data_IF_986939321140
#
_entry.id   IF_986939321140
#
_cell.length_a   1.000
_cell.length_b   1.000
_cell.length_c   1.000
_cell.angle_alpha   90.00
_cell.angle_beta   90.00
_cell.angle_gamma   90.00
#
_symmetry.space_group_name_H-M   'P 1'
#
loop_
_entity.id
_entity.type
_entity.pdbx_description
1 polymer ?
#
# COMPACT_ATOMS: atom_id res chain seq x y z
N UNK A 1 4.26 0.65 -22.87
CA UNK A 1 3.92 1.17 -21.31
C UNK A 1 3.71 2.74 -21.43
N UNK A 2 2.72 3.06 -20.50
CA UNK A 2 2.57 4.93 -20.33
C UNK A 2 2.35 4.81 -18.99
N UNK A 3 3.90 5.07 -18.52
CA UNK A 3 4.13 5.49 -17.05
C UNK A 3 3.64 6.70 -16.31
N UNK A 4 3.05 6.80 -16.29
CA UNK A 4 2.60 8.35 -15.04
C UNK A 4 3.04 8.31 -13.94
N UNK A 5 3.83 9.48 -13.10
CA UNK A 5 3.31 10.11 -11.98
C UNK A 5 2.06 10.56 -11.26
N UNK A 6 1.24 10.21 -10.83
CA UNK A 6 0.48 10.64 -10.40
C UNK A 6 -0.06 10.58 -8.55
N UNK A 7 -0.90 12.12 -8.58
CA UNK A 7 -0.63 12.37 -7.00
C UNK A 7 0.50 14.14 -6.69
N UNK A 8 0.39 13.80 -5.52
CA UNK A 8 0.91 15.03 -5.10
C UNK A 8 2.78 14.27 -4.42
N UNK A 9 3.79 15.20 -4.62
CA UNK A 9 5.22 14.82 -3.96
C UNK A 9 5.13 13.99 -2.94
N UNK A 10 3.90 14.02 -1.86
CA UNK A 10 3.77 13.11 -0.40
C UNK A 10 3.45 11.69 -0.84
N UNK A 11 2.14 11.94 -1.59
CA UNK A 11 1.28 10.72 -1.84
C UNK A 11 0.83 10.54 -2.99
N UNK A 12 1.89 10.30 -3.91
CA UNK A 12 1.62 10.42 -5.79
C UNK A 12 2.81 8.91 -5.43
N UNK A 13 2.07 8.18 -7.23
CA UNK A 13 3.07 7.14 -7.23
C UNK A 13 2.77 7.14 -9.08
N UNK A 14 4.12 6.36 -9.28
CA UNK A 14 4.46 6.22 -10.70
C UNK A 14 3.51 4.54 -10.98
N UNK A 15 2.46 5.00 -12.00
CA UNK A 15 2.21 3.50 -12.62
C UNK A 15 1.97 3.77 -14.22
N UNK A 16 2.18 2.28 -14.36
CA UNK A 16 1.76 2.07 -16.14
C UNK A 16 -0.12 1.88 -16.27
N UNK A 17 -0.48 3.08 -16.99
CA UNK A 17 -1.89 3.33 -17.31
C UNK A 17 -2.37 2.05 -18.16
N UNK A 18 -1.44 1.70 -19.24
CA UNK A 18 -1.81 0.72 -20.44
C UNK A 18 -1.99 -0.91 -19.42
N UNK A 19 -1.95 -1.24 -17.98
CA UNK A 19 -2.14 -2.22 -17.53
C UNK A 19 -3.35 -2.13 -16.88
N UNK A 20 -4.25 -0.68 -17.19
CA UNK A 20 -5.70 -0.62 -15.78
C UNK A 20 -6.44 -0.39 -17.16
N UNK A 21 -7.78 -0.52 -16.69
CA UNK A 21 -9.25 -0.57 -17.70
C UNK A 21 -9.97 -0.02 -17.11
N UNK A 22 -10.63 0.82 -17.52
CA UNK A 22 -11.97 1.13 -16.88
C UNK A 22 -12.83 0.00 -16.16
N UNK A 23 -13.17 0.35 -15.12
CA UNK A 23 -14.06 -0.11 -14.18
C UNK A 23 -12.96 -0.86 -13.32
N UNK A 24 -12.14 -1.54 -13.68
CA UNK A 24 -10.90 -1.83 -12.51
C UNK A 24 -11.13 -1.62 -11.29
N UNK A 25 -10.34 -2.59 -10.36
CA UNK A 25 -10.80 -2.32 -8.99
C UNK A 25 -8.72 -2.39 -8.20
N UNK A 26 -8.93 -1.42 -7.99
CA UNK A 26 -7.79 -0.71 -6.82
C UNK A 26 -7.58 -1.04 -5.29
N UNK A 27 -6.83 -1.67 -5.10
CA UNK A 27 -6.81 -1.72 -3.56
C UNK A 27 -5.42 -0.41 -3.34
N UNK A 28 -6.63 0.38 -2.18
CA UNK A 28 -5.11 1.55 -1.83
C UNK A 28 -4.86 1.15 0.23
N UNK A 29 -4.29 0.47 0.33
CA UNK A 29 -3.74 0.50 1.75
C UNK A 29 -2.68 1.52 2.57
N UNK A 30 -3.14 2.37 3.30
CA UNK A 30 -2.71 3.23 4.36
C UNK A 30 -3.06 4.63 3.44
N UNK A 31 -4.33 4.90 3.31
CA UNK A 31 -4.61 6.08 3.10
C UNK A 31 -4.32 7.30 3.16
N UNK A 32 -4.04 7.49 4.60
CA UNK A 32 -3.34 8.97 5.42
C UNK A 32 -4.41 9.61 5.27
N UNK A 33 -3.97 10.98 4.95
CA UNK A 33 -4.76 12.19 5.01
C UNK A 33 -4.03 12.82 3.59
N UNK A 34 -3.88 12.18 2.47
CA UNK A 34 -3.71 12.26 0.99
C UNK A 34 -4.05 10.94 -0.27
N UNK A 35 -5.11 11.54 -0.82
CA UNK A 35 -5.78 10.88 -1.57
C UNK A 35 -5.64 11.34 -2.95
N UNK A 36 -4.91 12.55 -3.14
CA UNK A 36 -4.16 12.78 -4.55
C UNK A 36 -4.29 11.31 -5.66
N UNK A 37 -3.42 10.27 -5.05
CA UNK A 37 -3.30 9.41 -6.08
C UNK A 37 -4.49 8.80 -6.33
N UNK A 38 -5.55 8.66 -5.99
CA UNK A 38 -6.70 8.17 -6.12
C UNK A 38 -7.60 9.14 -7.59
N UNK A 39 -7.45 10.42 -6.71
CA UNK A 39 -8.21 11.42 -7.16
C UNK A 39 -7.44 11.68 -8.87
N UNK A 40 -6.04 11.45 -9.51
CA UNK A 40 -5.37 11.31 -10.44
C UNK A 40 -5.77 10.46 -11.26
N UNK A 41 -5.96 9.29 -10.68
CA UNK A 41 -6.22 7.81 -11.23
C UNK A 41 -7.10 7.99 -12.47
N UNK A 42 -8.03 8.09 -11.13
CA UNK A 42 -9.68 8.35 -11.79
C UNK A 42 -10.36 9.32 -12.93
N UNK A 43 -9.45 10.32 -12.96
CA UNK A 43 -9.02 11.32 -14.30
C UNK A 43 -8.21 10.59 -15.71
N UNK A 44 -7.62 9.42 -14.90
CA UNK A 44 -7.23 9.12 -16.75
C UNK A 44 -7.77 7.44 -16.90
N UNK A 45 -8.03 7.06 -15.46
CA UNK A 45 -9.59 5.68 -15.56
C UNK A 45 -10.36 5.77 -14.36
N UNK A 46 -11.26 5.42 -14.73
CA UNK A 46 -12.52 5.34 -13.80
C UNK A 46 -12.44 4.18 -12.99
N UNK A 47 -12.04 4.11 -11.97
CA UNK A 47 -11.73 2.75 -11.00
C UNK A 47 -12.49 2.55 -9.79
N UNK A 48 -12.51 1.56 -9.74
CA UNK A 48 -13.41 1.65 -8.23
C UNK A 48 -11.91 1.11 -6.83
N UNK A 49 -12.07 2.06 -5.53
CA UNK A 49 -11.23 2.02 -5.00
C UNK A 49 -11.68 1.11 -3.30
N UNK A 50 -10.60 -0.16 -3.12
CA UNK A 50 -11.13 -0.50 -2.07
C UNK A 50 -10.05 0.43 -1.03
N UNK A 51 -10.54 1.49 -0.31
CA UNK A 51 -9.11 1.73 0.98
C UNK A 51 -8.94 1.45 2.01
N UNK A 52 -8.32 1.18 2.42
CA UNK A 52 -7.57 0.10 4.07
C UNK A 52 -6.66 1.29 4.78
N UNK A 53 -7.26 1.99 5.87
CA UNK A 53 -6.69 1.99 6.72
C UNK A 53 -6.84 2.08 8.20
N UNK A 54 -5.79 1.96 9.32
CA UNK A 54 -6.59 1.67 10.72
C UNK A 54 -6.90 2.58 11.37
N UNK A 55 -6.79 4.26 11.27
CA UNK A 55 -6.63 4.99 11.87
C UNK A 55 -7.82 6.03 11.75
N UNK A 56 -8.79 6.57 12.50
CA UNK A 56 -9.96 7.35 12.86
C UNK A 56 -9.81 8.50 12.21
N UNK A 57 -8.03 8.82 11.93
CA UNK A 57 -7.90 10.59 11.54
C UNK A 57 -7.99 10.59 9.68
N UNK A 58 -7.12 9.23 9.40
CA UNK A 58 -7.53 8.76 7.87
C UNK A 58 -8.87 8.74 7.23
N UNK A 59 -9.66 8.32 8.37
CA UNK A 59 -11.48 7.75 7.94
C UNK A 59 -11.83 8.91 7.92
N UNK A 60 -11.89 10.10 8.58
CA UNK A 60 -12.26 11.62 8.93
C UNK A 60 -12.31 12.04 7.77
N UNK A 61 -10.88 12.11 7.30
CA UNK A 61 -10.41 13.12 5.97
C UNK A 61 -11.00 12.27 4.51
N UNK A 62 -10.84 11.10 4.43
CA UNK A 62 -11.54 10.66 3.26
C UNK A 62 -12.68 10.74 3.38
N UNK A 63 -13.80 10.94 4.57
CA UNK A 63 -15.00 10.39 4.48
C UNK A 63 -15.48 12.20 4.24
N UNK A 64 -14.64 13.61 4.32
CA UNK A 64 -14.78 14.56 4.13
C UNK A 64 -14.12 14.80 2.68
N UNK A 65 -13.85 14.02 2.18
CA UNK A 65 -13.34 14.14 0.71
C UNK A 65 -14.34 13.85 -0.40
N UNK A 66 -15.42 13.14 0.02
CA UNK A 66 -16.25 12.67 -0.79
C UNK A 66 -15.88 11.86 -1.73
N UNK A 67 -15.28 11.26 -1.89
CA UNK A 67 -14.84 10.17 -3.22
C UNK A 67 -15.74 9.31 -3.32
N UNK A 68 -16.05 9.17 -4.46
CA UNK A 68 -17.83 8.29 -4.63
C UNK A 68 -17.27 6.68 -5.09
N UNK A 69 -16.55 6.81 -5.72
CA UNK A 69 -15.75 5.04 -5.73
C UNK A 69 -15.04 4.29 -4.94
N UNK A 70 -14.79 4.87 -3.87
CA UNK A 70 -14.06 4.33 -2.79
C UNK A 70 -15.27 3.67 -1.78
N UNK A 71 -14.33 2.29 -1.17
CA UNK A 71 -15.34 1.92 -0.38
C UNK A 71 -14.18 1.64 0.52
N UNK A 72 -14.52 2.40 1.95
CA UNK A 72 -13.41 2.39 3.18
C UNK A 72 -13.46 1.78 4.46
N UNK A 73 -12.55 0.38 4.29
CA UNK A 73 -12.43 -0.59 5.44
C UNK A 73 -11.49 -0.12 6.58
N UNK A 74 -12.04 0.22 7.45
CA UNK A 74 -11.57 0.17 8.54
C UNK A 74 -10.66 -0.94 9.03
N UNK A 75 -9.79 -1.11 8.84
CA UNK A 75 -8.78 -1.93 9.34
C UNK A 75 -6.98 -2.01 9.06
N UNK A 76 -6.16 -2.40 9.52
CA UNK A 76 -5.10 -2.67 9.41
C UNK A 76 -4.36 -3.68 8.37
N UNK A 77 -3.71 -3.61 7.41
CA UNK A 77 -3.07 -4.99 6.58
C UNK A 77 -2.44 -6.05 8.16
N UNK A 78 -2.72 -7.65 7.89
CA UNK A 78 -2.25 -8.22 8.41
C UNK A 78 -1.78 -9.60 7.92
N UNK A 79 -0.97 -10.50 8.05
CA UNK A 79 -0.63 -11.62 7.01
C UNK A 79 -2.36 -12.74 7.24
N UNK A 80 -2.17 -13.25 6.32
CA UNK A 80 -3.20 -14.17 6.00
C UNK A 80 -3.11 -15.12 7.51
N UNK A 81 -4.79 -15.06 7.78
CA UNK A 81 -4.71 -16.16 8.92
C UNK A 81 -4.89 -15.21 10.48
N UNK A 82 -4.52 -14.21 10.34
CA UNK A 82 -4.12 -13.18 11.50
C UNK A 82 -5.38 -12.31 11.81
N UNK A 83 -6.34 -12.05 12.62
CA UNK A 83 -7.66 -11.36 12.89
C UNK A 83 -7.32 -10.16 13.40
N UNK A 84 -6.02 -9.62 14.14
CA UNK A 84 -5.65 -8.43 15.25
C UNK A 84 -4.20 -8.47 14.81
N UNK A 85 -3.97 -7.32 14.69
CA UNK A 85 -2.24 -6.62 14.70
C UNK A 85 -2.28 -5.87 16.01
N UNK A 86 -1.16 -5.74 16.61
CA UNK A 86 -1.02 -4.70 17.57
C UNK A 86 -0.31 -3.66 17.11
N UNK A 87 -0.87 -2.44 16.87
CA UNK A 87 -0.63 -0.83 15.96
C UNK A 87 0.18 0.13 17.30
N UNK A 88 1.27 0.70 16.65
CA UNK A 88 1.79 1.47 17.90
C UNK A 88 1.11 2.80 17.56
N UNK A 89 0.80 3.72 18.34
CA UNK A 89 0.97 5.17 17.86
C UNK A 89 1.53 6.01 17.79
N UNK A 90 1.87 7.10 16.81
CA UNK A 90 2.14 7.93 16.57
C UNK A 90 2.56 9.22 17.68
N UNK A 91 3.85 9.38 18.22
CA UNK A 91 4.71 10.45 19.07
C UNK A 91 3.72 12.00 18.64
N UNK A 92 3.71 12.23 17.48
CA UNK A 92 2.97 13.16 17.27
C UNK A 92 1.46 13.09 16.83
N UNK A 93 0.59 13.48 17.58
CA UNK A 93 -1.13 13.39 17.65
C UNK A 93 -1.93 13.78 16.19
N UNK A 94 -1.13 15.03 15.58
CA UNK A 94 -1.17 15.12 14.35
C UNK A 94 -0.66 14.22 12.79
N UNK A 95 0.16 13.54 13.32
CA UNK A 95 0.16 12.61 12.22
C UNK A 95 -0.36 11.38 12.16
N UNK A 96 -0.57 10.43 10.93
CA UNK A 96 -1.68 9.20 10.87
C UNK A 96 -0.76 8.45 10.50
N UNK A 97 1.08 8.32 10.66
CA UNK A 97 2.20 7.40 10.66
C UNK A 97 1.70 6.29 11.86
N UNK A 98 0.92 5.75 11.93
CA UNK A 98 0.39 4.57 13.16
C UNK A 98 1.47 3.11 12.47
N UNK A 99 2.15 2.51 13.41
CA UNK A 99 3.12 1.29 12.97
C UNK A 99 3.02 0.12 13.60
N UNK A 100 2.68 -1.10 13.03
CA UNK A 100 3.02 -2.03 13.81
C UNK A 100 4.47 -2.60 14.32
N UNK A 101 5.30 -1.61 14.35
CA UNK A 101 6.90 -1.82 14.44
C UNK A 101 7.12 -0.74 16.10
N UNK A 102 7.43 -1.56 17.40
CA UNK A 102 7.24 -0.69 18.31
C UNK A 102 8.67 0.32 18.55
N UNK A 103 9.56 0.06 17.29
CA UNK A 103 10.98 0.48 16.79
C UNK A 103 10.58 1.63 15.68
N UNK A 104 9.93 1.84 15.53
CA UNK A 104 9.29 2.45 14.24
C UNK A 104 9.84 4.47 14.81
N UNK A 105 10.39 4.95 14.42
CA UNK A 105 11.14 6.16 14.62
C UNK A 105 9.73 7.16 15.35
N UNK A 106 8.60 7.03 14.82
CA UNK A 106 7.51 7.95 15.07
C UNK A 106 6.71 7.34 15.88
N UNK A 107 6.68 5.69 16.18
CA UNK A 107 5.89 5.22 17.48
C UNK A 107 6.72 4.90 18.75
N UNK A 108 7.86 5.11 19.21
CA UNK A 108 9.18 4.34 19.82
C UNK A 108 8.85 5.44 21.30
N UNK A 109 8.31 4.16 22.27
CA UNK A 109 8.00 4.55 23.62
C UNK A 109 6.32 4.95 23.88
N UNK A 110 5.04 4.97 22.80
CA UNK A 110 4.03 4.63 22.37
C UNK A 110 3.12 4.41 22.98
N UNK A 111 1.91 4.07 23.51
CA UNK A 111 1.21 3.49 23.42
C UNK A 111 0.62 2.68 22.10
N UNK A 112 0.13 1.03 22.70
CA UNK A 112 -0.16 0.67 21.45
C UNK A 112 -1.65 0.18 21.48
N UNK A 113 -2.47 -0.54 21.03
CA UNK A 113 -3.74 -0.80 20.77
C UNK A 113 -3.81 -2.37 19.73
N UNK A 114 -4.87 -3.11 20.04
CA UNK A 114 -4.99 -4.16 18.89
C UNK A 114 -6.24 -3.86 18.07
N UNK A 115 -6.13 -3.92 16.39
CA UNK A 115 -7.36 -3.61 15.68
C UNK A 115 -7.24 -5.04 15.15
N UNK A 116 -8.77 -5.28 14.38
CA UNK A 116 -8.97 -5.98 13.27
C UNK A 116 -7.73 -5.98 12.03
N UNK A 117 -7.64 -6.99 11.40
CA UNK A 117 -6.56 -7.27 10.30
C UNK A 117 -7.21 -7.49 8.94
N UNK A 118 -6.91 -7.31 7.98
CA UNK A 118 -7.48 -8.36 6.67
C UNK A 118 -6.16 -8.47 6.04
N UNK A 119 -6.42 -9.61 5.13
CA UNK A 119 -5.14 -10.46 4.34
C UNK A 119 -5.13 -9.86 2.88
N UNK A 120 -4.25 -9.41 2.48
CA UNK A 120 -4.10 -9.26 1.09
C UNK A 120 -4.40 -10.02 0.14
N UNK A 121 -4.57 -11.51 0.60
CA UNK A 121 -4.91 -12.92 0.50
C UNK A 121 -5.87 -13.21 0.34
N UNK A 122 -6.61 -12.43 1.06
CA UNK A 122 -8.20 -12.57 1.51
C UNK A 122 -9.29 -11.15 0.39
N UNK A 123 -8.38 -10.35 0.10
CA UNK A 123 -8.44 -8.79 -0.38
C UNK A 123 -8.49 -9.25 -1.68
N UNK A 124 -7.27 -9.66 -2.39
CA UNK A 124 -7.18 -10.66 -3.80
C UNK A 124 -8.35 -12.07 -4.08
N UNK A 125 -8.30 -12.55 -3.34
CA UNK A 125 -9.42 -13.73 -3.54
C UNK A 125 -10.90 -13.18 -4.21
N UNK A 126 -11.17 -12.06 -2.94
CA UNK A 126 -12.28 -11.55 -3.22
C UNK A 126 -12.81 -10.27 -4.27
N UNK A 127 -12.00 -9.48 -4.28
CA UNK A 127 -12.03 -8.22 -5.70
C UNK A 127 -10.78 -8.78 -6.53
N UNK A 128 -10.27 -9.41 -7.05
CA UNK A 128 -9.44 -9.34 -8.11
C UNK A 128 -8.77 -8.20 -8.33
N UNK A 129 -8.00 -7.31 -7.58
CA UNK A 129 -7.79 -6.56 -7.82
C UNK A 129 -6.47 -6.02 -8.83
N UNK A 130 -6.31 -5.09 -10.03
CA UNK A 130 -5.64 -4.74 -10.86
C UNK A 130 -4.69 -3.96 -10.40
N UNK A 131 -4.27 -3.46 -9.37
CA UNK A 131 -3.53 -2.82 -8.96
C UNK A 131 -3.46 -2.51 -7.02
N UNK A 132 -2.06 -3.12 -6.17
CA UNK A 132 -2.26 -2.31 -5.29
C UNK A 132 -1.39 -1.72 -4.85
N UNK A 133 -1.94 -0.34 -3.90
CA UNK A 133 -0.61 0.29 -3.75
C UNK A 133 -0.66 0.89 -2.10
N UNK A 134 0.86 -0.07 -1.54
CA UNK A 134 0.92 -0.19 -0.13
C UNK A 134 1.60 0.28 0.77
N UNK A 135 1.33 1.20 1.44
CA UNK A 135 2.27 2.06 2.13
C UNK A 135 1.05 1.86 3.77
N UNK A 136 2.05 0.86 4.44
CA UNK A 136 1.30 0.65 5.47
C UNK A 136 2.45 0.36 6.90
N UNK A 137 3.42 1.53 7.05
CA UNK A 137 4.33 1.87 7.85
C UNK A 137 4.68 0.41 8.50
N UNK A 138 5.25 -0.22 7.86
CA UNK A 138 6.38 -1.48 8.04
C UNK A 138 5.28 -2.85 7.21
N UNK A 139 4.12 -2.77 7.77
CA UNK A 139 3.26 -4.43 7.49
C UNK A 139 4.27 -4.59 6.01
N UNK A 140 4.72 -4.18 5.16
CA UNK A 140 5.44 -4.97 3.82
C UNK A 140 6.23 -5.95 4.00
N UNK A 141 6.77 -5.65 4.75
CA UNK A 141 7.81 -6.67 4.62
C UNK A 141 7.31 -8.28 4.98
N UNK A 142 6.38 -7.93 5.54
CA UNK A 142 5.59 -9.38 6.11
C UNK A 142 4.67 -10.20 5.16
N UNK A 143 3.91 -8.83 3.83
CA UNK A 143 2.61 -9.05 3.65
C UNK A 143 3.01 -9.12 1.78
N UNK A 144 3.64 -8.41 1.20
CA UNK A 144 3.82 -8.18 0.02
C UNK A 144 3.98 -9.77 -0.68
N UNK A 145 4.56 -10.42 -0.26
CA UNK A 145 4.66 -11.89 -0.91
C UNK A 145 3.44 -12.25 -1.38
N UNK A 146 2.05 -11.98 -0.32
CA UNK A 146 1.06 -12.35 -0.54
C UNK A 146 0.13 -11.94 -1.91
N UNK A 147 0.73 -10.37 -2.07
CA UNK A 147 0.52 -10.05 -3.86
C UNK A 147 0.82 -10.43 -5.28
N UNK A 148 1.20 -11.58 -5.08
CA UNK A 148 2.22 -12.57 -6.35
C UNK A 148 0.80 -13.04 -7.47
N UNK A 149 0.59 -12.36 -8.42
CA UNK A 149 -0.22 -12.38 -9.58
C UNK A 149 -0.87 -11.36 -9.51
N UNK A 150 -1.36 -10.50 -9.23
CA UNK A 150 -1.50 -8.91 -9.05
C UNK A 150 -0.48 -8.16 -10.33
N UNK A 151 -1.32 -7.55 -10.82
CA UNK A 151 -0.67 -7.20 -12.59
C UNK A 151 0.11 -5.96 -12.12
N UNK A 152 0.17 -5.03 -11.24
CA UNK A 152 1.08 -4.06 -10.63
C UNK A 152 0.71 -3.22 -9.30
N UNK A 153 2.14 -3.46 -8.79
CA UNK A 153 2.05 -2.90 -7.20
C UNK A 153 3.03 -1.74 -7.08
N UNK A 154 2.25 -0.51 -6.35
CA UNK A 154 3.32 -0.08 -5.31
C UNK A 154 3.06 0.31 -4.06
N UNK A 155 4.86 -0.01 -3.62
CA UNK A 155 4.85 -0.16 -2.59
C UNK A 155 5.93 0.84 -1.88
N UNK A 156 5.88 1.07 -0.73
CA UNK A 156 6.96 1.86 -0.02
C UNK A 156 7.27 1.16 1.53
N UNK A 157 8.62 0.61 1.57
CA UNK A 157 9.42 0.28 2.45
C UNK A 157 9.81 1.42 3.51
N UNK A 158 9.83 0.82 5.01
CA UNK A 158 10.28 1.72 6.03
C UNK A 158 11.39 1.37 6.52
N UNK A 159 12.17 1.20 6.13
CA UNK A 159 13.78 0.69 6.74
C UNK A 159 14.48 1.79 7.18
N UNK A 160 14.31 3.25 6.63
CA UNK A 160 14.88 4.75 6.89
C UNK A 160 14.42 5.01 8.41
N UNK A 161 13.31 4.38 9.04
CA UNK A 161 12.66 4.84 10.01
C UNK A 161 12.56 3.45 11.09
N UNK A 162 12.58 2.52 10.40
CA UNK A 162 12.36 1.03 11.60
C UNK A 162 14.04 0.51 11.91
N UNK A 163 14.64 0.69 13.21
CA UNK A 163 15.83 0.11 13.27
C UNK A 163 16.19 -1.41 13.03
N UNK A 164 14.83 -2.09 13.09
CA UNK A 164 14.86 -3.77 13.02
C UNK A 164 14.73 -3.67 11.48
N UNK A 165 14.84 -2.87 10.69
CA UNK A 165 14.77 -3.52 9.40
C UNK A 165 15.86 -2.59 8.16
N UNK A 166 16.57 -3.62 7.30
CA UNK A 166 17.90 -2.34 6.60
C UNK A 166 17.19 -2.60 5.30
N UNK A 167 17.94 -1.84 4.52
CA UNK A 167 17.86 -1.76 3.34
C UNK A 167 18.19 -3.52 2.14
N UNK A 168 18.76 -4.20 3.05
CA UNK A 168 18.96 -5.04 2.83
C UNK A 168 17.86 -6.07 2.77
N UNK A 169 17.02 -5.68 4.00
CA UNK A 169 15.60 -6.76 3.90
C UNK A 169 14.52 -6.08 2.69
N UNK A 170 14.66 -5.13 2.25
CA UNK A 170 13.70 -4.55 1.14
C UNK A 170 14.32 -4.97 0.05
N UNK A 171 15.36 -5.23 -0.19
CA UNK A 171 15.87 -5.84 -1.37
C UNK A 171 15.65 -7.12 -1.51
N UNK A 172 15.49 -7.88 -0.33
CA UNK A 172 15.51 -9.66 -0.59
C UNK A 172 13.55 -9.67 -0.85
N UNK A 173 12.84 -8.69 0.12
CA UNK A 173 11.42 -8.19 -0.90
C UNK A 173 11.17 -8.32 -1.90
N UNK A 174 11.83 -7.24 -2.52
CA UNK A 174 11.78 -6.90 -4.03
C UNK A 174 12.37 -8.09 -4.88
N UNK A 175 13.60 -8.91 -4.45
CA UNK A 175 14.14 -9.65 -5.11
C UNK A 175 13.56 -10.93 -5.34
N UNK A 176 12.58 -11.59 -4.27
CA UNK A 176 11.38 -12.27 -3.95
C UNK A 176 10.26 -11.72 -4.78
N UNK A 177 9.96 -10.80 -5.51
CA UNK A 177 8.93 -10.26 -6.49
C UNK A 177 9.75 -10.39 -7.77
N UNK A 178 10.59 -10.11 -8.19
CA UNK A 178 11.58 -10.46 -9.28
C UNK A 178 11.52 -12.08 -9.44
N UNK A 179 11.86 -13.00 -8.78
CA UNK A 179 12.17 -14.34 -9.20
C UNK A 179 10.47 -14.64 -9.12
N UNK A 180 9.15 -14.24 -8.99
CA UNK A 180 8.14 -14.93 -9.46
C UNK A 180 7.23 -13.91 -10.17
N UNK A 181 8.30 -13.30 -11.63
CA UNK A 181 8.12 -12.67 -13.07
C UNK A 181 7.43 -11.01 -12.77
N UNK A 182 7.85 -10.68 -11.74
CA UNK A 182 7.74 -8.82 -11.95
C UNK A 182 9.35 -8.68 -12.21
N UNK A 183 8.93 -7.20 -12.71
CA UNK A 183 9.96 -6.17 -13.08
C UNK A 183 9.53 -4.80 -12.35
N UNK A 184 10.79 -4.27 -12.25
CA UNK A 184 10.91 -2.72 -11.35
C UNK A 184 10.63 -2.35 -12.83
N UNK A 185 9.44 -0.93 -12.73
CA UNK A 185 9.27 0.26 -13.53
C UNK A 185 9.41 1.68 -12.83
N UNK A 186 9.63 1.59 -11.72
CA UNK A 186 10.05 2.89 -10.96
C UNK A 186 10.46 2.38 -9.40
N UNK A 187 11.28 3.50 -9.09
CA UNK A 187 12.09 3.23 -8.04
C UNK A 187 11.95 5.05 -7.21
N UNK A 188 11.44 5.50 -6.36
CA UNK A 188 11.80 6.55 -6.06
C UNK A 188 12.33 6.64 -4.19
N UNK A 189 12.97 7.30 -3.88
CA UNK A 189 13.50 7.48 -2.59
C UNK A 189 14.23 6.73 -1.83
N UNK A 190 14.31 5.43 -3.07
CA UNK A 190 15.13 3.98 -2.27
C UNK A 190 14.31 3.28 -1.74
N UNK A 191 13.48 3.60 -1.30
CA UNK A 191 12.38 2.80 -0.84
C UNK A 191 10.72 2.94 -1.66
N UNK A 192 10.47 3.32 -2.09
CA UNK A 192 9.21 3.38 -3.16
C UNK A 192 9.23 2.87 -4.48
N UNK A 193 8.62 1.74 -4.55
CA UNK A 193 9.03 1.17 -5.66
C UNK A 193 7.71 0.07 -6.58
N UNK A 194 7.33 0.59 -8.02
CA UNK A 194 6.65 0.06 -8.78
C UNK A 194 6.92 -1.03 -9.32
N UNK A 195 6.11 -2.25 -9.40
CA UNK A 195 6.14 -3.59 -9.70
C UNK A 195 5.46 -3.92 -10.90
N UNK A 196 5.73 -4.48 -12.04
CA UNK A 196 4.34 -5.09 -12.79
C UNK A 196 4.88 -6.61 -12.92
N UNK A 197 3.80 -7.31 -13.09
CA UNK A 197 3.88 -8.70 -13.74
C UNK A 197 4.02 -8.75 -15.02
N UNK A 198 5.28 -8.77 -15.71
CA UNK A 198 5.43 -9.56 -16.44
C UNK A 198 4.64 -10.53 -17.55
N UNK A 199 4.09 -10.08 -18.13
CA UNK A 199 2.96 -10.82 -18.53
C UNK A 199 3.86 -11.90 -19.88
N UNK A 200 4.13 -13.29 -19.90
CA UNK A 200 4.77 -14.15 -20.29
C UNK A 200 3.99 -14.31 -21.81
N UNK A 201 4.76 -13.33 -22.64
CA UNK A 201 4.36 -13.20 -24.25
C UNK A 201 5.01 -13.88 -25.55
N UNK A 202 5.35 -15.41 -24.16
CA UNK A 202 5.46 -16.85 -25.20
C UNK A 202 4.65 -17.92 -24.92
N UNK A 203 3.32 -17.69 -25.49
CA UNK A 203 2.65 -19.30 -25.85
C UNK A 203 2.13 -18.86 -27.20
#
# INVERSE_FOLDING_TARGET
>A
MDIRYLGTEYGGWSVDLDLLNHGDLIIDAGLGEDVSFIDELNHHKEVKVIGIDPTEKSHRYVEQRGIENLELIKAAIGKFGQEKIEIFKNNNPEHVSESCYADHASTLGMESYFIDCISFKDLISKYSPALIKMDIEGAEYEVLKECVGVKQICVEFHHHCIPSKTKADTEACIQFMLDHGYKIISIAHDREYTIVLENDTNV
#
